data_IF_079151464131
#
_entry.id   IF_079151464131
#
_cell.length_a   1.000
_cell.length_b   1.000
_cell.length_c   1.000
_cell.angle_alpha   90.00
_cell.angle_beta   90.00
_cell.angle_gamma   90.00
#
_symmetry.space_group_name_H-M   'P 1'
#
loop_
_entity.id
_entity.type
_entity.pdbx_description
1 polymer ?
#
# COMPACT_ATOMS: atom_id res chain seq x y z
N UNK A 1 8.53 -25.47 5.98
CA UNK A 1 9.01 -24.21 5.86
C UNK A 1 8.72 -23.26 6.68
N UNK A 2 8.97 -22.20 7.05
CA UNK A 2 7.95 -21.16 7.79
C UNK A 2 7.17 -20.18 6.83
N UNK A 3 5.95 -20.45 6.47
CA UNK A 3 5.32 -19.82 5.61
C UNK A 3 5.14 -17.94 6.36
N UNK A 4 6.29 -17.27 5.94
CA UNK A 4 6.26 -15.31 6.40
C UNK A 4 5.02 -14.92 6.03
N UNK A 5 3.79 -15.20 6.79
CA UNK A 5 2.49 -14.15 6.47
C UNK A 5 3.75 -12.74 6.24
N UNK A 6 2.34 -12.09 5.66
CA UNK A 6 2.83 -10.35 5.34
C UNK A 6 2.17 -9.70 6.42
N UNK A 7 3.06 -9.03 7.30
CA UNK A 7 2.89 -8.09 8.73
C UNK A 7 3.11 -6.68 8.05
N UNK A 8 2.00 -5.97 8.13
CA UNK A 8 2.42 -4.55 8.10
C UNK A 8 1.30 -3.56 8.89
N UNK A 9 1.72 -2.09 9.60
CA UNK A 9 1.47 -1.53 10.96
C UNK A 9 1.89 -0.37 10.93
N UNK A 10 0.83 0.81 10.80
CA UNK A 10 0.75 2.17 10.64
C UNK A 10 0.35 2.84 12.34
N UNK A 11 0.94 3.90 12.29
CA UNK A 11 0.54 4.58 13.76
C UNK A 11 -0.43 5.32 12.93
N UNK A 12 -1.86 5.50 13.27
CA UNK A 12 -3.11 6.94 12.51
C UNK A 12 -3.21 7.47 13.49
N UNK A 13 -3.10 9.10 13.73
CA UNK A 13 -3.67 10.29 15.01
C UNK A 13 -5.08 10.38 14.42
N UNK A 14 -6.03 9.15 14.69
CA UNK A 14 -7.59 9.75 13.99
C UNK A 14 -8.49 8.79 15.44
N UNK A 15 -9.40 9.26 15.10
CA UNK A 15 -10.81 8.69 15.86
C UNK A 15 -10.76 7.31 15.28
N UNK A 16 -11.03 5.86 16.02
CA UNK A 16 -11.53 4.64 16.02
C UNK A 16 -12.50 4.42 15.18
N UNK A 17 -13.60 4.95 15.24
CA UNK A 17 -14.83 5.01 14.30
C UNK A 17 -14.83 5.75 13.25
N UNK A 18 -13.71 6.38 12.78
CA UNK A 18 -13.68 7.15 11.74
C UNK A 18 -12.95 6.40 10.94
N UNK A 19 -11.57 5.74 11.42
CA UNK A 19 -10.75 4.51 11.14
C UNK A 19 -11.77 3.77 10.46
N UNK A 20 -12.46 2.90 11.16
CA UNK A 20 -13.27 1.56 11.29
C UNK A 20 -14.43 2.21 9.70
N UNK A 21 -14.89 3.46 9.70
CA UNK A 21 -15.57 3.45 8.91
C UNK A 21 -15.11 3.87 6.97
N UNK A 22 -13.95 4.19 7.12
CA UNK A 22 -12.72 4.09 6.13
C UNK A 22 -12.71 3.39 5.62
N UNK A 23 -12.29 1.85 6.70
CA UNK A 23 -11.94 0.81 6.49
C UNK A 23 -12.77 -0.36 5.90
N UNK A 24 -14.19 -0.40 6.84
CA UNK A 24 -15.35 -1.51 6.56
C UNK A 24 -16.16 -1.07 5.12
N UNK A 25 -16.23 0.41 5.31
CA UNK A 25 -17.15 0.79 4.03
C UNK A 25 -16.61 0.75 2.48
N UNK A 26 -17.11 0.18 1.57
CA UNK A 26 -16.57 -0.23 0.26
C UNK A 26 -16.25 1.17 -0.51
N UNK A 27 -17.48 1.86 -0.62
CA UNK A 27 -17.11 2.64 -1.03
C UNK A 27 -15.53 4.00 -0.58
N UNK A 28 -15.62 3.89 0.66
CA UNK A 28 -14.44 4.58 0.97
C UNK A 28 -12.93 3.68 0.49
N UNK A 29 -13.04 2.60 1.15
CA UNK A 29 -11.74 1.16 1.37
C UNK A 29 -11.35 1.40 -0.37
N UNK A 30 -12.07 1.67 -1.79
CA UNK A 30 -11.48 1.22 -2.64
C UNK A 30 -10.70 2.30 -3.11
N UNK A 31 -11.24 3.93 -2.62
CA UNK A 31 -10.54 5.08 -2.72
C UNK A 31 -8.96 5.09 -2.32
N UNK A 32 -8.78 4.37 -1.57
CA UNK A 32 -7.14 4.74 -1.13
C UNK A 32 -6.18 3.22 -0.60
N UNK A 33 -6.95 2.21 -1.00
CA UNK A 33 -6.06 0.91 -0.66
C UNK A 33 -5.90 0.34 -2.63
N UNK A 34 -4.17 0.26 -3.44
CA UNK A 34 -4.04 0.33 -4.19
C UNK A 34 -4.49 -1.55 -4.49
N UNK A 35 -4.53 -2.18 -3.87
CA UNK A 35 -4.39 -3.67 -3.70
C UNK A 35 -6.62 -4.25 -4.66
N UNK A 36 -6.97 -3.03 -3.93
CA UNK A 36 -8.86 -3.38 -4.44
C UNK A 36 -9.14 -2.13 -4.68
N UNK A 37 -9.40 -2.72 -6.23
CA UNK A 37 -10.08 -1.34 -7.04
C UNK A 37 -11.84 -0.80 -6.94
N UNK A 38 -11.95 -2.11 -6.70
CA UNK A 38 -13.89 -2.73 -7.14
C UNK A 38 -13.87 -3.42 -5.26
N UNK A 39 -14.74 -2.83 -4.70
CA UNK A 39 -15.59 -4.04 -3.39
C UNK A 39 -16.87 -3.97 -3.89
N UNK A 40 -17.51 -5.35 -3.67
CA UNK A 40 -19.17 -5.06 -3.71
C UNK A 40 -19.86 -5.90 -2.76
N UNK A 41 -20.32 -5.37 -1.55
CA UNK A 41 -20.53 -6.30 -0.88
C UNK A 41 -21.81 -7.08 -1.35
N UNK A 42 -21.85 -8.44 -1.07
CA UNK A 42 -23.18 -9.22 -1.64
C UNK A 42 -24.51 -8.97 0.17
N UNK A 43 -25.68 -9.19 -0.39
CA UNK A 43 -26.45 -9.77 0.40
C UNK A 43 -26.33 -10.68 1.64
N UNK A 44 -26.20 -9.76 3.12
CA UNK A 44 -26.06 -11.01 4.12
C UNK A 44 -27.67 -10.68 5.52
N UNK A 45 -27.60 -11.72 5.93
CA UNK A 45 -28.52 -11.30 7.22
C UNK A 45 -28.20 -11.14 8.67
N UNK A 46 -28.40 -10.39 9.14
CA UNK A 46 -27.63 -9.75 10.80
C UNK A 46 -26.76 -10.89 11.23
N UNK A 47 -25.83 -10.51 11.92
CA UNK A 47 -25.05 -11.53 12.58
C UNK A 47 -24.09 -12.46 11.52
N UNK A 48 -24.70 -12.82 10.73
CA UNK A 48 -23.37 -13.61 9.64
C UNK A 48 -22.26 -12.60 9.05
N UNK A 49 -21.46 -13.89 8.44
CA UNK A 49 -20.18 -12.91 7.88
C UNK A 49 -20.28 -12.37 6.54
N UNK A 50 -19.75 -11.34 6.34
CA UNK A 50 -20.11 -10.50 4.89
C UNK A 50 -19.56 -10.77 3.54
N UNK A 51 -20.43 -11.33 3.20
CA UNK A 51 -19.68 -12.01 1.51
C UNK A 51 -19.42 -10.39 0.59
N UNK A 52 -18.38 -10.90 0.21
CA UNK A 52 -17.83 -9.85 -1.20
C UNK A 52 -17.50 -10.25 -2.67
N UNK A 53 -17.32 -9.76 -3.18
CA UNK A 53 -16.94 -9.76 -4.78
C UNK A 53 -16.01 -8.21 -4.65
N UNK A 54 -14.50 -8.59 -4.96
CA UNK A 54 -13.60 -7.94 -5.37
C UNK A 54 -13.04 -7.81 -6.62
N UNK A 55 -12.47 -6.94 -6.90
CA UNK A 55 -11.53 -6.65 -8.62
C UNK A 55 -10.52 -6.49 -8.32
N UNK A 56 -9.37 -6.30 -8.76
CA UNK A 56 -8.05 -5.86 -8.71
C UNK A 56 -7.77 -5.70 -10.40
N UNK A 57 -7.80 -4.45 -10.66
CA UNK A 57 -7.59 -3.92 -12.11
C UNK A 57 -5.78 -3.81 -11.75
N UNK A 58 -5.01 -4.86 -12.34
CA UNK A 58 -3.73 -4.79 -12.50
C UNK A 58 -2.62 -3.83 -13.64
N UNK A 59 -3.43 -3.93 -14.73
CA UNK A 59 -3.05 -3.43 -15.77
C UNK A 59 -4.19 -2.69 -16.69
N UNK A 60 -4.11 -1.76 -17.98
CA UNK A 60 -4.96 -1.40 -18.44
C UNK A 60 -5.52 -2.76 -19.01
N UNK A 61 -6.94 -2.95 -19.05
CA UNK A 61 -7.59 -4.03 -20.12
C UNK A 61 -7.57 -5.61 -19.03
N UNK A 62 -6.55 -5.96 -17.97
CA UNK A 62 -6.19 -6.48 -16.89
C UNK A 62 -6.88 -6.08 -16.07
N UNK A 63 -7.82 -7.21 -15.56
CA UNK A 63 -9.03 -7.30 -14.45
C UNK A 63 -9.10 -8.29 -13.97
N UNK A 64 -8.51 -8.69 -12.66
CA UNK A 64 -8.30 -10.06 -11.99
C UNK A 64 -9.64 -9.67 -10.63
N UNK A 65 -10.42 -10.84 -10.95
CA UNK A 65 -11.43 -10.66 -9.90
C UNK A 65 -11.56 -12.11 -9.04
N UNK A 66 -12.28 -11.77 -7.75
CA UNK A 66 -12.16 -12.76 -6.89
C UNK A 66 -13.39 -12.66 -5.64
N UNK A 67 -13.36 -13.69 -5.10
CA UNK A 67 -14.83 -13.72 -3.80
C UNK A 67 -14.14 -13.87 -2.58
N UNK A 68 -14.80 -13.03 -1.70
CA UNK A 68 -14.56 -12.88 0.04
C UNK A 68 -15.51 -13.13 0.96
N UNK A 69 -15.36 -13.53 2.35
CA UNK A 69 -15.78 -13.49 3.13
C UNK A 69 -15.20 -12.71 4.60
N UNK A 70 -15.52 -11.53 4.89
CA UNK A 70 -15.22 -10.78 6.37
C UNK A 70 -15.97 -10.87 7.40
N UNK A 71 -15.52 -10.89 8.78
CA UNK A 71 -16.53 -10.87 9.83
C UNK A 71 -15.72 -9.80 10.63
N UNK A 72 -16.34 -8.75 11.21
CA UNK A 72 -15.74 -7.82 12.15
C UNK A 72 -16.25 -7.70 13.52
N UNK A 73 -15.80 -7.77 13.92
CA UNK A 73 -15.58 -7.66 15.93
C UNK A 73 -15.37 -6.08 15.98
N UNK A 74 -16.55 -5.54 16.11
CA UNK A 74 -16.07 -4.17 16.56
C UNK A 74 -16.22 -3.64 18.14
N UNK A 75 -16.90 -4.31 18.94
CA UNK A 75 -17.01 -3.98 20.39
C UNK A 75 -16.14 -5.20 20.80
N UNK A 76 -14.81 -5.53 21.65
CA UNK A 76 -14.22 -5.97 22.31
C UNK A 76 -14.34 -5.23 23.81
N UNK A 77 -14.34 -6.33 25.02
CA UNK A 77 -14.28 -5.54 26.03
C UNK A 77 -12.79 -4.81 26.49
N UNK A 78 -11.42 -5.02 25.55
CA UNK A 78 -10.31 -4.23 25.17
C UNK A 78 -10.37 -2.95 24.69
N UNK A 79 -11.09 -2.63 24.57
CA UNK A 79 -11.47 -1.54 23.23
C UNK A 79 -10.77 -1.30 21.72
N UNK A 80 -10.70 -2.64 21.57
CA UNK A 80 -9.53 -3.04 20.32
C UNK A 80 -10.67 -3.46 19.41
N UNK A 81 -10.67 -3.00 17.80
CA UNK A 81 -11.71 -3.75 17.04
C UNK A 81 -10.67 -4.53 15.80
N UNK A 82 -11.44 -6.21 15.61
CA UNK A 82 -10.75 -6.60 14.67
C UNK A 82 -11.52 -7.02 13.42
N UNK A 83 -11.13 -6.97 12.11
CA UNK A 83 -11.76 -7.05 11.10
C UNK A 83 -11.18 -8.84 10.35
N UNK A 84 -11.36 -9.64 10.86
CA UNK A 84 -10.99 -10.80 10.10
C UNK A 84 -11.53 -11.20 8.28
N UNK A 85 -10.96 -11.52 7.20
CA UNK A 85 -10.75 -11.56 5.94
C UNK A 85 -10.54 -12.85 5.38
N UNK A 86 -11.54 -13.93 4.75
CA UNK A 86 -10.40 -14.75 3.41
C UNK A 86 -11.25 -14.54 2.01
N UNK A 87 -9.88 -15.18 1.69
CA UNK A 87 -10.36 -14.23 -0.32
C UNK A 87 -9.88 -15.68 -1.05
N UNK A 88 -10.62 -15.64 -1.73
CA UNK A 88 -10.01 -16.27 -2.98
C UNK A 88 -10.39 -16.10 -4.06
N UNK A 89 -9.10 -16.21 -5.33
CA UNK A 89 -9.71 -15.96 -6.91
C UNK A 89 -10.10 -17.09 -7.73
N UNK A 90 -10.77 -17.43 -8.04
CA UNK A 90 -10.96 -18.48 -9.64
C UNK A 90 -10.31 -18.19 -10.67
N UNK A 91 -9.74 -16.53 -11.06
CA UNK A 91 -9.27 -16.30 -12.39
C UNK A 91 -7.77 -16.96 -12.56
N UNK A 92 -7.81 -17.63 -13.59
CA UNK A 92 -6.57 -18.27 -13.99
C UNK A 92 -5.24 -17.29 -14.11
N UNK A 93 -5.46 -16.31 -14.15
CA UNK A 93 -4.37 -14.96 -14.16
C UNK A 93 -4.01 -14.62 -12.75
N UNK A 94 -4.65 -15.21 -11.44
CA UNK A 94 -4.35 -14.68 -10.38
C UNK A 94 -3.26 -15.35 -10.01
N UNK A 95 -2.35 -14.83 -9.58
CA UNK A 95 -1.08 -15.67 -8.59
C UNK A 95 -1.42 -16.18 -7.63
N UNK A 96 -2.78 -15.65 -6.99
CA UNK A 96 -3.05 -15.77 -5.83
C UNK A 96 -4.65 -16.63 -5.43
N UNK A 97 -4.35 -17.82 -5.00
CA UNK A 97 -5.37 -19.01 -5.34
C UNK A 97 -6.60 -18.48 -4.62
N UNK A 98 -6.02 -18.59 -3.03
CA UNK A 98 -6.92 -18.15 -1.74
C UNK A 98 -5.74 -17.75 -0.90
N UNK A 99 -6.33 -17.04 0.31
CA UNK A 99 -5.66 -16.12 1.05
C UNK A 99 -6.45 -15.81 2.53
N UNK A 100 -5.88 -15.59 3.33
CA UNK A 100 -6.48 -15.15 4.91
C UNK A 100 -5.93 -13.97 5.48
N UNK A 101 -6.55 -13.25 5.90
CA UNK A 101 -6.26 -11.76 6.65
C UNK A 101 -6.92 -11.51 7.77
N UNK A 102 -6.69 -10.31 8.47
CA UNK A 102 -7.55 -10.18 9.82
C UNK A 102 -6.45 -8.22 9.78
N UNK A 103 -7.38 -7.80 9.99
CA UNK A 103 -6.84 -6.16 10.42
C UNK A 103 -7.44 -5.78 12.03
N UNK A 104 -6.28 -5.56 12.46
CA UNK A 104 -6.68 -4.83 14.20
C UNK A 104 -6.17 -3.09 14.32
N UNK A 105 -7.04 -3.23 14.95
CA UNK A 105 -7.08 -1.65 15.46
C UNK A 105 -6.95 -1.38 17.05
N UNK A 106 -6.10 -1.05 17.48
CA UNK A 106 -5.39 -1.18 18.80
C UNK A 106 -5.14 0.01 19.09
N UNK A 107 -6.44 0.84 20.11
CA UNK A 107 -5.61 2.19 20.59
C UNK A 107 -4.94 2.20 21.09
N UNK A 108 -4.06 3.30 20.72
CA UNK A 108 -2.65 3.77 21.58
C UNK A 108 -2.66 5.13 22.46
N UNK A 109 -1.88 5.54 22.85
CA UNK A 109 -1.65 6.82 23.64
C UNK A 109 -1.94 8.20 23.07
N UNK A 110 -1.62 8.04 21.31
CA UNK A 110 -1.14 9.02 20.56
C UNK A 110 -1.87 8.44 19.53
N UNK A 111 -3.18 7.74 19.68
CA UNK A 111 -3.67 7.80 18.52
C UNK A 111 -4.15 5.97 18.37
N UNK A 112 -3.88 4.91 16.48
CA UNK A 112 -4.25 3.75 16.15
C UNK A 112 -3.34 2.85 16.34
N UNK A 113 -2.51 2.29 16.58
CA UNK A 113 -2.27 1.37 16.18
C UNK A 113 -3.13 0.02 14.97
N UNK A 114 -2.99 0.20 13.65
CA UNK A 114 -3.51 -0.21 12.63
C UNK A 114 -2.40 -1.13 12.00
N UNK A 115 -2.77 -2.33 12.17
CA UNK A 115 -2.13 -3.37 11.64
C UNK A 115 -2.88 -4.30 11.00
N UNK A 116 -2.43 -5.08 9.87
CA UNK A 116 -2.92 -6.63 8.86
C UNK A 116 -1.46 -7.15 9.31
N UNK A 117 -1.98 -8.60 9.39
CA UNK A 117 -1.63 -9.85 8.98
C UNK A 117 -2.26 -10.42 8.09
N UNK A 118 -1.75 -11.04 7.25
CA UNK A 118 -2.21 -12.14 5.93
C UNK A 118 -0.96 -12.94 5.41
N UNK A 119 -1.91 -14.57 5.18
CA UNK A 119 -1.04 -14.52 3.90
C UNK A 119 -1.98 -15.58 2.74
N UNK A 120 -1.32 -16.39 2.35
CA UNK A 120 -1.79 -16.48 1.06
C UNK A 120 -1.04 -17.66 0.09
N UNK A 121 -1.79 -18.65 -0.77
CA UNK A 121 -0.90 -19.67 -1.57
C UNK A 121 -0.99 -19.28 -2.87
N UNK A 122 0.37 -19.06 -3.69
CA UNK A 122 0.29 -18.54 -4.66
C UNK A 122 -0.19 -20.01 -5.49
N UNK A 123 -0.46 -19.69 -6.73
CA UNK A 123 -0.90 -20.42 -8.05
C UNK A 123 0.54 -20.93 -8.37
N UNK A 124 0.71 -21.73 -9.65
CA UNK A 124 2.14 -22.13 -10.52
C UNK A 124 2.56 -22.85 -9.76
N UNK A 125 2.83 -23.76 -8.84
CA UNK A 125 3.54 -24.54 -8.22
C UNK A 125 4.84 -24.01 -7.79
N UNK A 126 6.26 -24.69 -8.20
CA UNK A 126 7.65 -23.97 -7.62
C UNK A 126 7.59 -22.86 -8.26
N UNK A 127 7.56 -22.33 -9.51
CA UNK A 127 8.04 -21.37 -10.16
C UNK A 127 6.79 -20.43 -9.96
N UNK A 128 6.01 -20.00 -9.48
CA UNK A 128 4.65 -19.45 -8.78
C UNK A 128 5.67 -19.27 -7.07
N UNK A 129 5.93 -20.38 -6.69
CA UNK A 129 6.13 -20.24 -5.26
C UNK A 129 7.67 -19.02 -5.32
N UNK A 130 8.70 -19.39 -6.44
CA UNK A 130 9.81 -18.57 -6.55
C UNK A 130 9.18 -17.05 -6.77
N UNK A 131 8.19 -16.63 -7.85
CA UNK A 131 8.00 -15.61 -8.22
C UNK A 131 7.36 -14.70 -7.19
N UNK A 132 6.50 -15.44 -6.54
CA UNK A 132 5.72 -14.85 -5.08
C UNK A 132 7.04 -14.52 -4.35
N UNK A 133 8.05 -14.87 -3.77
CA UNK A 133 9.01 -14.46 -2.80
C UNK A 133 9.64 -13.46 -3.43
N UNK A 134 10.58 -13.20 -4.14
CA UNK A 134 11.28 -12.57 -5.03
C UNK A 134 10.31 -10.98 -5.68
N UNK A 135 9.29 -11.34 -6.19
CA UNK A 135 8.46 -10.05 -6.74
C UNK A 135 6.80 -9.85 -5.59
N UNK A 136 6.41 -10.56 -5.93
CA UNK A 136 5.14 -10.31 -5.80
C UNK A 136 4.73 -10.22 -4.10
N UNK A 137 5.01 -10.90 -2.90
CA UNK A 137 5.03 -10.64 -1.84
C UNK A 137 5.49 -9.65 -1.20
N UNK A 138 6.95 -9.02 -1.89
CA UNK A 138 7.58 -7.83 -1.39
C UNK A 138 7.03 -6.29 -1.92
N UNK A 139 6.15 -6.52 -3.01
CA UNK A 139 5.47 -5.90 -3.84
C UNK A 139 4.16 -5.81 -3.23
N UNK A 140 3.30 -6.61 -2.62
CA UNK A 140 1.88 -6.84 -1.73
C UNK A 140 2.52 -6.42 -1.03
N UNK A 141 3.38 -6.65 0.10
CA UNK A 141 3.91 -5.45 1.40
C UNK A 141 4.39 -4.08 1.43
N UNK A 142 4.77 -3.92 0.06
CA UNK A 142 4.92 -2.29 0.01
C UNK A 142 3.54 -1.71 -0.69
N UNK A 143 2.64 -2.27 -1.33
CA UNK A 143 1.54 -1.54 -2.05
C UNK A 143 0.16 -1.55 -0.85
N UNK A 144 0.61 -2.54 0.49
CA UNK A 144 -0.13 -2.61 1.71
C UNK A 144 0.04 -1.19 2.46
N UNK A 145 1.69 -1.24 2.58
CA UNK A 145 2.07 -0.28 3.30
C UNK A 145 1.57 1.44 3.23
N UNK A 146 2.11 1.49 1.79
CA UNK A 146 1.60 2.71 0.75
C UNK A 146 0.13 3.08 1.01
N UNK A 147 -0.91 2.18 0.98
CA UNK A 147 -2.13 2.41 1.24
C UNK A 147 -2.26 2.84 2.39
N UNK A 148 -1.36 1.90 3.81
CA UNK A 148 -2.08 2.37 4.39
C UNK A 148 -1.58 3.86 4.86
N UNK A 149 -0.35 4.53 4.62
CA UNK A 149 0.15 5.87 4.76
C UNK A 149 -1.07 6.55 3.77
N UNK A 150 -0.88 6.14 2.68
CA UNK A 150 -2.56 6.88 2.20
C UNK A 150 -3.68 7.37 2.91
N UNK A 151 -3.77 6.48 3.50
CA UNK A 151 -5.03 6.28 4.62
C UNK A 151 -4.87 7.17 5.84
N UNK A 152 -3.60 7.00 5.99
CA UNK A 152 -3.23 7.59 7.13
C UNK A 152 -3.02 9.19 6.55
N UNK A 153 -2.83 9.67 5.60
CA UNK A 153 -2.32 11.30 5.12
C UNK A 153 -4.01 11.60 5.11
N UNK A 154 -5.02 10.55 4.58
CA UNK A 154 -6.24 11.36 4.70
C UNK A 154 -6.72 11.27 6.13
N UNK A 155 -6.88 10.61 6.80
CA UNK A 155 -7.42 10.58 8.10
C UNK A 155 -6.61 11.97 9.07
N UNK A 156 -5.78 12.25 9.04
CA UNK A 156 -4.63 13.29 9.87
C UNK A 156 -4.29 14.43 9.46
N UNK A 157 -4.20 14.29 7.75
CA UNK A 157 -4.29 15.79 7.39
C UNK A 157 -5.25 16.39 6.11
N UNK A 158 -6.41 15.37 6.20
CA UNK A 158 -7.66 15.42 5.16
C UNK A 158 -6.85 15.60 3.54
N UNK A 159 -5.91 14.93 3.36
CA UNK A 159 -5.54 14.59 2.07
C UNK A 159 -6.37 13.86 1.63
N UNK A 160 -6.90 14.17 0.60
CA UNK A 160 -8.16 13.07 -0.14
C UNK A 160 -7.25 11.85 -0.93
N UNK A 161 -7.74 10.52 -0.66
CA UNK A 161 -6.59 9.43 -1.69
C UNK A 161 -6.68 9.92 -3.18
N UNK A 162 -7.00 10.52 -3.48
CA UNK A 162 -6.72 11.09 -5.24
C UNK A 162 -5.86 12.27 -5.08
N UNK A 163 -5.96 13.13 -3.98
CA UNK A 163 -5.02 14.06 -4.23
C UNK A 163 -3.65 13.50 -3.91
N UNK A 164 -3.51 12.62 -2.53
CA UNK A 164 -2.07 11.49 -2.22
C UNK A 164 -1.50 11.12 -3.23
N UNK A 165 -2.68 10.58 -4.44
CA UNK A 165 -2.06 9.92 -5.70
C UNK A 165 -0.98 10.75 -6.36
N UNK A 166 -1.83 11.82 -6.77
CA UNK A 166 -1.55 13.09 -7.63
C UNK A 166 -0.25 13.92 -6.47
N UNK A 167 -0.07 13.76 -5.51
CA UNK A 167 1.25 14.21 -5.02
C UNK A 167 2.22 13.43 -5.56
N UNK A 168 1.87 12.18 -5.55
CA UNK A 168 3.08 10.91 -5.27
C UNK A 168 3.34 11.00 -7.17
N UNK A 169 2.54 10.86 -7.52
CA UNK A 169 2.63 10.91 -9.34
C UNK A 169 3.74 11.99 -9.80
N UNK A 170 3.14 13.58 -9.37
CA UNK A 170 3.66 14.69 -9.46
C UNK A 170 5.10 14.48 -8.89
N UNK A 171 5.60 13.46 -7.88
CA UNK A 171 6.71 13.66 -7.32
C UNK A 171 7.44 13.29 -7.99
N UNK A 172 7.21 12.13 -8.40
CA UNK A 172 8.14 11.11 -9.12
C UNK A 172 8.28 11.07 -10.42
N UNK A 173 7.05 12.08 -11.10
CA UNK A 173 7.72 13.42 -12.35
C UNK A 173 8.90 13.92 -12.28
N UNK A 174 9.02 14.95 -11.34
CA UNK A 174 9.82 15.44 -10.57
C UNK A 174 11.31 15.33 -10.57
N UNK A 175 11.09 14.07 -10.27
CA UNK A 175 12.28 13.05 -9.58
C UNK A 175 12.88 13.01 -11.18
N UNK A 176 12.00 12.28 -11.77
CA UNK A 176 12.09 11.22 -13.26
C UNK A 176 12.81 12.76 -14.31
N UNK A 177 12.55 13.93 -14.03
CA UNK A 177 12.40 15.08 -15.35
C UNK A 177 14.08 15.51 -14.60
N UNK A 178 14.49 15.57 -13.52
CA UNK A 178 16.04 15.87 -12.43
C UNK A 178 16.79 15.20 -13.19
N UNK A 179 16.38 13.61 -12.89
CA UNK A 179 16.98 12.23 -13.41
C UNK A 179 17.65 12.51 -14.56
N UNK A 180 16.75 12.27 -15.52
CA UNK A 180 17.05 12.47 -17.04
C UNK A 180 17.59 13.75 -17.05
N UNK A 181 17.25 14.64 -16.48
CA UNK A 181 18.02 16.21 -16.90
C UNK A 181 19.63 15.97 -16.90
N UNK A 182 19.89 15.15 -15.40
CA UNK A 182 21.11 15.17 -14.95
C UNK A 182 21.94 14.19 -15.90
N UNK A 183 21.20 13.27 -16.18
CA UNK A 183 21.98 11.71 -16.68
C UNK A 183 22.26 12.30 -18.19
N UNK A 184 21.51 12.93 -18.86
CA UNK A 184 21.50 13.57 -20.49
C UNK A 184 22.44 14.79 -20.48
N UNK A 185 22.67 15.07 -19.29
CA UNK A 185 22.71 16.72 -19.88
C UNK A 185 22.53 17.82 -20.84
N UNK A 186 21.19 17.84 -21.31
CA UNK A 186 20.07 18.14 -21.78
C UNK A 186 20.24 19.51 -21.60
N UNK A 187 20.07 19.71 -19.49
CA UNK A 187 20.06 21.31 -18.99
C UNK A 187 21.35 21.85 -18.98
N UNK A 188 22.95 21.08 -19.78
CA UNK A 188 23.82 21.49 -19.14
C UNK A 188 24.47 21.89 -20.61
N UNK A 189 24.06 21.72 -21.76
CA UNK A 189 24.26 21.82 -22.94
C UNK A 189 23.49 23.49 -23.38
N UNK A 190 22.24 23.42 -23.08
CA UNK A 190 21.04 24.94 -22.52
C UNK A 190 21.53 25.45 -21.79
N UNK A 191 22.21 25.62 -20.85
CA UNK A 191 22.76 26.69 -19.49
C UNK A 191 24.38 27.26 -20.31
N UNK A 192 24.96 26.44 -20.71
CA UNK A 192 26.55 26.41 -21.28
C UNK A 192 25.86 27.69 -22.50
N UNK A 193 24.86 28.06 -23.21
CA UNK A 193 24.43 28.45 -24.34
C UNK A 193 24.44 29.75 -23.83
N UNK A 194 23.76 30.08 -22.80
CA UNK A 194 23.39 31.16 -22.09
C UNK A 194 24.08 32.02 -21.17
N UNK A 195 24.76 31.65 -20.85
CA UNK A 195 25.99 32.02 -19.91
C UNK A 195 27.33 32.44 -20.33
N UNK A 196 27.21 32.50 -21.71
CA UNK A 196 28.40 33.29 -22.55
C UNK A 196 29.89 33.22 -21.80
N UNK A 197 30.46 34.69 -21.50
CA UNK A 197 31.58 34.17 -21.06
C UNK A 197 32.21 33.50 -19.35
N UNK A 198 31.04 33.20 -18.86
CA UNK A 198 31.28 32.87 -18.00
C UNK A 198 30.96 31.34 -18.03
N UNK A 199 31.02 30.22 -19.19
CA UNK A 199 30.83 29.30 -19.90
C UNK A 199 32.08 28.21 -18.93
N UNK A 200 33.31 28.86 -19.18
CA UNK A 200 34.54 28.37 -18.24
C UNK A 200 34.60 27.79 -17.27
N UNK A 201 34.36 28.80 -15.91
CA UNK A 201 34.46 28.13 -14.90
C UNK A 201 33.41 27.72 -14.11
N UNK A 202 31.80 28.04 -15.26
CA UNK A 202 30.62 26.88 -14.69
C UNK A 202 30.62 25.81 -15.29
N UNK A 203 31.87 25.35 -16.26
CA UNK A 203 31.91 24.04 -16.81
C UNK A 203 32.11 22.88 -15.98
N UNK A 204 32.83 23.58 -14.53
CA UNK A 204 33.70 22.52 -13.52
C UNK A 204 32.59 22.47 -12.56
N UNK A 205 31.72 23.17 -12.03
CA UNK A 205 30.65 23.36 -11.24
C UNK A 205 28.79 22.96 -11.78
N UNK A 206 28.85 22.81 -12.89
CA UNK A 206 27.43 22.18 -13.56
C UNK A 206 27.42 21.10 -13.23
N UNK A 207 28.60 19.81 -13.30
CA UNK A 207 28.67 18.43 -13.24
C UNK A 207 28.10 17.95 -11.51
N UNK A 208 28.84 18.56 -11.38
CA UNK A 208 28.57 17.95 -9.41
C UNK A 208 27.23 18.92 -9.19
N UNK A 209 26.90 19.85 -9.53
CA UNK A 209 25.54 20.27 -9.39
C UNK A 209 24.11 19.48 -9.86
N UNK A 210 24.93 18.68 -10.95
CA UNK A 210 24.07 17.72 -11.54
C UNK A 210 24.02 16.19 -10.88
N UNK A 211 24.77 15.96 -10.48
CA UNK A 211 24.70 14.87 -9.45
C UNK A 211 24.44 15.17 -8.30
N UNK A 212 24.91 16.34 -7.45
CA UNK A 212 24.30 16.22 -6.61
C UNK A 212 22.40 16.70 -6.51
N UNK A 213 21.42 16.89 -7.53
CA UNK A 213 20.48 17.42 -8.20
C UNK A 213 20.04 15.51 -8.32
N UNK A 214 20.80 14.85 -9.10
CA UNK A 214 20.66 13.17 -9.32
C UNK A 214 20.83 12.41 -7.96
N UNK A 215 21.66 12.63 -6.56
CA UNK A 215 21.64 12.26 -5.59
C UNK A 215 20.42 12.68 -4.81
N UNK A 216 20.10 13.83 -4.94
CA UNK A 216 18.97 14.30 -3.78
C UNK A 216 17.85 13.57 -4.48
N UNK A 217 17.04 13.69 -5.69
CA UNK A 217 16.34 13.24 -6.32
C UNK A 217 16.10 11.76 -5.84
N UNK A 218 16.76 10.51 -6.04
CA UNK A 218 16.86 9.47 -5.83
C UNK A 218 16.87 9.05 -4.28
N UNK A 219 17.62 10.10 -3.50
CA UNK A 219 17.68 9.54 -2.05
C UNK A 219 16.98 10.47 -1.07
N UNK A 220 16.59 11.63 -1.50
CA UNK A 220 15.68 11.97 -0.56
C UNK A 220 14.31 11.73 0.00
N UNK A 221 14.05 11.55 0.84
CA UNK A 221 12.57 10.79 1.76
C UNK A 221 11.21 11.83 0.86
N UNK A 222 10.44 11.23 0.33
CA UNK A 222 9.07 11.79 -0.20
C UNK A 222 8.49 12.76 0.89
N UNK A 223 8.09 13.54 0.23
CA UNK A 223 7.44 14.72 0.73
C UNK A 223 6.30 14.14 2.19
N UNK A 224 6.02 15.01 3.34
CA UNK A 224 4.99 14.66 4.04
C UNK A 224 4.06 14.41 3.60
N UNK A 225 3.64 14.96 2.30
CA UNK A 225 2.05 14.80 1.64
C UNK A 225 2.02 13.60 0.52
N UNK A 226 3.05 13.05 0.82
CA UNK A 226 3.50 12.09 -0.36
C UNK A 226 2.86 10.40 0.19
N UNK A 227 2.10 9.57 -0.27
CA UNK A 227 2.42 8.33 0.28
C UNK A 227 3.80 7.96 0.35
N UNK A 228 3.71 7.03 1.28
CA UNK A 228 5.21 6.58 1.38
C UNK A 228 5.49 5.28 2.42
N UNK A 229 4.95 4.39 1.38
CA UNK A 229 5.19 2.76 2.16
C UNK A 229 6.86 2.23 3.49
N UNK A 230 7.60 3.32 3.23
CA UNK A 230 8.86 3.64 4.26
C UNK A 230 7.75 3.69 6.10
N UNK A 231 7.06 4.40 5.69
CA UNK A 231 6.67 5.09 7.04
C UNK A 231 5.86 4.19 7.82
N UNK A 232 5.51 2.97 6.87
CA UNK A 232 4.77 1.62 8.01
C UNK A 232 6.12 0.66 8.41
N UNK A 233 5.59 0.22 9.40
CA UNK A 233 6.52 -1.11 10.21
C UNK A 233 6.01 -2.41 9.12
N UNK A 234 7.14 -3.42 8.95
CA UNK A 234 6.56 -4.37 7.83
C UNK A 234 7.31 -5.65 9.04
N UNK A 235 8.06 -5.63 9.56
CA UNK A 235 8.37 -6.65 10.85
C UNK A 235 7.25 -6.20 12.08
N UNK A 236 6.93 -7.33 12.79
CA UNK A 236 5.82 -7.58 13.90
C UNK A 236 6.86 -7.03 14.87
N UNK A 237 6.55 -6.11 15.94
CA UNK A 237 7.66 -6.43 17.17
C UNK A 237 6.92 -7.31 18.39
N UNK A 238 7.60 -8.82 18.45
CA UNK A 238 7.49 -9.71 18.78
C UNK A 238 5.65 -9.99 18.27
N UNK A 239 5.94 -11.42 18.44
CA UNK A 239 4.95 -12.41 17.65
C UNK A 239 3.42 -11.96 17.62
N UNK A 240 3.16 -11.45 16.58
CA UNK A 240 1.95 -10.90 16.27
C UNK A 240 1.21 -11.89 16.26
N UNK A 241 0.12 -12.30 16.75
CA UNK A 241 -1.22 -13.89 16.73
C UNK A 241 -2.19 -13.27 15.75
N UNK A 242 -1.89 -14.22 15.09
CA UNK A 242 -3.24 -14.21 13.87
C UNK A 242 -4.84 -14.07 15.17
N UNK A 243 -5.95 -13.47 15.09
CA UNK A 243 -7.14 -13.37 15.98
C UNK A 243 -7.88 -14.74 15.45
N UNK A 244 -8.48 -15.10 16.81
CA UNK A 244 -8.97 -16.18 16.64
C UNK A 244 -10.53 -16.50 15.87
N UNK A 245 -11.26 -14.92 15.31
CA UNK A 245 -12.01 -14.93 14.09
C UNK A 245 -11.46 -15.34 13.05
N UNK A 246 -10.28 -14.90 13.16
CA UNK A 246 -9.86 -15.68 11.39
C UNK A 246 -9.50 -17.63 10.97
N UNK A 247 -10.16 -18.43 12.51
CA UNK A 247 -10.21 -19.61 12.41
C UNK A 247 -11.62 -19.90 12.48
N UNK A 248 -12.62 -18.59 12.59
CA UNK A 248 -14.16 -19.49 12.39
C UNK A 248 -14.64 -18.71 11.00
N UNK A 249 -13.96 -18.34 10.37
CA UNK A 249 -14.13 -17.97 8.72
C UNK A 249 -14.15 -18.88 8.06
N UNK A 250 -15.56 -19.22 6.75
CA UNK A 250 -15.36 -20.12 5.82
C UNK A 250 -14.84 -20.04 5.04
N UNK A 251 -14.25 -21.03 4.22
CA UNK A 251 -13.06 -20.98 3.10
C UNK A 251 -14.36 -20.26 1.82
N UNK A 252 -14.09 -19.33 1.27
CA UNK A 252 -14.74 -18.73 0.43
C UNK A 252 -14.82 -19.59 -0.97
N UNK A 253 -16.19 -19.89 -1.60
CA UNK A 253 -16.62 -20.95 -2.53
C UNK A 253 -16.26 -20.26 -3.98
#
# INVERSE_FOLDING_TARGET
>A
MSHHGLYIEARIRADLDELWARTQEPSQHQRWDLRFTEIAHLPHAEGEPQRFRYATRVLPGLTVAGTGISAGEKERPDGTRTSALRFASPHPLSLLAEGSGYWRYVPDDDGIRFLTGYDYRPRWGALGALADRLLFRPLMGWATAWSFDRLRLWLEHGITPERARLNWLTELAVRALVITAGCTGLALESALRLLGPYAAPLAYLCPVLLIAAVCAALFKAPLPSTPAARRCLRRPPARARAPRLLRTLENPR
#
